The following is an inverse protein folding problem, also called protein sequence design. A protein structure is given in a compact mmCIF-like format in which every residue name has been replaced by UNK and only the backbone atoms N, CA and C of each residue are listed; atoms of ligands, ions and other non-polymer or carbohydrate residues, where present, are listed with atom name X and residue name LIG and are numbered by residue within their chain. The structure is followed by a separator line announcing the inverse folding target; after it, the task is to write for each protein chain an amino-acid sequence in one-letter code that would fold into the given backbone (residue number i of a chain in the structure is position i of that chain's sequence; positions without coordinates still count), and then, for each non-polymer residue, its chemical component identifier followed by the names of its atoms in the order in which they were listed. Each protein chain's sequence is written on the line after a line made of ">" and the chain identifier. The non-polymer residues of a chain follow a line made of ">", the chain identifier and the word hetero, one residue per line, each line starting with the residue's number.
data_IF_679072280845
#
_entry.id   IF_679072280845
#
_cell.length_a   1.000
_cell.length_b   1.000
_cell.length_c   1.000
_cell.angle_alpha   90.00
_cell.angle_beta   90.00
_cell.angle_gamma   90.00
#
_symmetry.space_group_name_H-M   'P 1'
#
loop_
_entity.id
_entity.type
_entity.pdbx_description
1 polymer ?
#
# COMPACT_ATOMS: atom_id res chain seq x y z
N UNK A 1 -23.12 34.37 68.83
CA UNK A 1 -21.96 33.20 67.86
C UNK A 1 -20.71 34.73 67.84
N UNK A 2 -19.23 33.97 67.96
CA UNK A 2 -18.61 35.41 68.08
C UNK A 2 -17.65 35.21 66.91
N UNK A 3 -18.17 37.01 66.34
CA UNK A 3 -17.16 37.09 64.90
C UNK A 3 -16.19 36.42 64.67
N UNK A 4 -14.83 36.15 65.67
CA UNK A 4 -13.65 35.74 65.38
C UNK A 4 -13.75 34.05 64.82
N UNK A 5 -14.70 33.43 65.57
CA UNK A 5 -14.99 31.71 65.12
C UNK A 5 -15.63 31.74 64.07
N UNK A 6 -16.55 32.40 62.95
CA UNK A 6 -16.93 32.69 62.10
C UNK A 6 -15.79 33.21 60.76
N UNK A 7 -15.71 33.96 61.02
CA UNK A 7 -14.37 33.44 60.25
C UNK A 7 -13.22 32.72 60.41
N UNK A 8 -12.70 31.87 61.28
CA UNK A 8 -12.10 30.56 61.24
C UNK A 8 -12.56 29.78 60.34
N UNK A 9 -14.03 29.81 61.07
CA UNK A 9 -15.12 29.04 60.00
C UNK A 9 -14.95 28.45 58.39
N UNK A 10 -15.21 29.78 58.21
CA UNK A 10 -14.84 30.27 57.29
C UNK A 10 -13.94 29.69 56.09
N UNK A 11 -12.98 30.40 56.57
CA UNK A 11 -11.59 30.26 55.92
C UNK A 11 -11.33 28.60 55.76
N UNK A 12 -11.34 27.63 57.07
CA UNK A 12 -11.27 26.45 56.60
C UNK A 12 -12.47 25.45 55.92
N UNK A 13 -13.62 26.15 55.72
CA UNK A 13 -14.26 25.59 54.71
C UNK A 13 -13.83 25.85 53.09
N UNK A 14 -13.44 26.72 52.83
CA UNK A 14 -12.79 27.03 51.92
C UNK A 14 -11.34 26.32 51.27
N UNK A 15 -10.56 26.19 52.26
CA UNK A 15 -9.63 25.22 52.10
C UNK A 15 -9.80 23.99 51.86
N UNK A 16 -11.03 23.73 52.33
CA UNK A 16 -11.22 22.22 52.55
C UNK A 16 -12.16 22.16 51.08
N UNK A 17 -13.31 23.02 50.77
CA UNK A 17 -13.20 22.47 49.27
C UNK A 17 -12.17 23.17 47.90
N UNK A 18 -11.19 23.73 48.28
CA UNK A 18 -10.03 23.93 47.49
C UNK A 18 -9.35 22.79 47.31
N UNK A 19 -9.07 21.69 48.57
CA UNK A 19 -8.06 20.69 48.23
C UNK A 19 -9.26 19.30 47.98
N UNK A 20 -10.40 19.23 48.02
CA UNK A 20 -11.09 18.65 47.71
C UNK A 20 -11.05 19.11 45.91
N UNK A 21 -11.49 19.96 45.75
CA UNK A 21 -11.53 20.77 44.30
C UNK A 21 -10.29 19.90 43.05
N UNK A 22 -8.95 20.07 43.87
CA UNK A 22 -7.74 20.07 43.64
C UNK A 22 -7.63 18.34 43.36
N UNK A 23 -8.16 17.53 44.41
CA UNK A 23 -8.05 16.06 44.53
C UNK A 23 -8.71 15.48 43.55
N UNK A 24 -10.13 16.10 43.56
CA UNK A 24 -11.12 15.51 42.16
C UNK A 24 -10.25 15.75 41.06
N UNK A 25 -9.86 16.93 40.99
CA UNK A 25 -8.95 17.45 39.44
C UNK A 25 -7.75 16.37 39.04
N UNK A 26 -7.08 16.74 39.75
CA UNK A 26 -5.42 15.91 39.95
C UNK A 26 -6.25 14.06 39.65
N UNK A 27 -7.23 13.53 40.42
CA UNK A 27 -7.57 11.69 40.17
C UNK A 27 -8.65 11.81 38.81
N UNK A 28 -9.18 12.67 38.27
CA UNK A 28 -10.04 12.45 37.24
C UNK A 28 -9.67 13.04 35.80
N UNK A 29 -8.51 13.75 36.46
CA UNK A 29 -7.91 14.70 34.77
C UNK A 29 -6.76 14.14 34.37
N UNK A 30 -5.64 13.29 35.20
CA UNK A 30 -4.68 13.07 34.89
C UNK A 30 -4.81 11.10 34.21
N UNK A 31 -5.95 10.41 34.71
CA UNK A 31 -5.97 9.25 33.86
C UNK A 31 -6.27 9.99 32.38
N UNK A 32 -6.71 10.79 32.15
CA UNK A 32 -7.49 10.87 30.60
C UNK A 32 -6.16 11.83 29.75
N UNK A 33 -4.92 12.02 30.66
CA UNK A 33 -3.80 12.04 29.66
C UNK A 33 -2.76 10.54 29.67
N UNK A 34 -3.04 9.76 30.61
CA UNK A 34 -2.91 8.69 30.74
C UNK A 34 -3.40 7.49 29.84
N UNK A 35 -4.34 7.81 29.41
CA UNK A 35 -5.05 7.21 28.35
C UNK A 35 -4.71 8.09 26.89
N UNK A 36 -3.11 8.10 26.81
CA UNK A 36 -2.77 7.93 25.69
C UNK A 36 -2.87 6.17 25.28
N UNK A 37 -3.67 6.17 24.07
CA UNK A 37 -3.85 4.89 23.32
C UNK A 37 -2.28 3.89 23.58
N UNK A 38 -2.50 3.05 23.92
CA UNK A 38 -1.19 1.99 24.25
C UNK A 38 -0.10 2.13 23.44
N UNK A 39 0.22 2.83 22.79
CA UNK A 39 1.68 2.78 21.89
C UNK A 39 2.45 1.53 22.23
N UNK A 40 2.62 0.67 21.17
CA UNK A 40 3.71 -0.56 21.37
C UNK A 40 4.89 0.09 21.06
N UNK A 41 5.92 0.09 22.33
CA UNK A 41 7.03 0.71 22.08
C UNK A 41 7.93 -0.26 20.89
N UNK A 42 8.77 0.98 20.57
CA UNK A 42 9.67 0.62 19.09
C UNK A 42 10.41 -0.79 19.97
N UNK A 43 10.61 -1.11 21.22
CA UNK A 43 11.03 -1.94 21.22
C UNK A 43 10.89 -3.33 21.52
N UNK A 44 9.64 -3.29 21.77
CA UNK A 44 8.41 -4.25 21.95
C UNK A 44 8.04 -4.72 20.60
N UNK A 45 8.01 -3.78 19.68
CA UNK A 45 7.82 -3.88 18.01
C UNK A 45 8.75 -5.10 17.49
N UNK A 46 10.40 -4.52 18.00
CA UNK A 46 11.44 -5.94 17.07
C UNK A 46 11.16 -6.39 18.00
N UNK A 47 11.16 -6.75 18.94
CA UNK A 47 10.92 -8.06 19.73
C UNK A 47 10.27 -8.98 19.10
N UNK A 48 9.13 -8.57 18.82
CA UNK A 48 7.79 -9.27 18.02
C UNK A 48 8.67 -9.43 16.56
N UNK A 49 9.13 -9.01 16.10
CA UNK A 49 9.61 -9.23 14.49
C UNK A 49 10.90 -10.14 14.53
N UNK A 50 11.31 -10.59 15.65
CA UNK A 50 12.72 -11.77 15.95
C UNK A 50 12.24 -12.92 15.25
N UNK A 51 10.81 -13.45 15.41
CA UNK A 51 10.25 -14.70 14.51
C UNK A 51 10.22 -14.67 13.52
N UNK A 52 9.87 -13.41 12.77
CA UNK A 52 10.13 -13.10 10.99
C UNK A 52 11.40 -13.14 10.58
N UNK A 53 12.61 -12.67 11.25
CA UNK A 53 13.77 -12.49 11.02
C UNK A 53 14.58 -14.36 10.97
N UNK A 54 13.93 -14.83 12.16
CA UNK A 54 14.15 -16.19 12.04
C UNK A 54 13.99 -17.10 10.98
N UNK A 55 12.74 -17.00 10.54
CA UNK A 55 12.49 -17.25 9.51
C UNK A 55 12.94 -17.41 7.99
N UNK A 56 12.80 -16.03 7.86
CA UNK A 56 13.94 -15.67 6.75
C UNK A 56 15.18 -16.59 6.27
N UNK A 57 15.95 -15.87 8.13
CA UNK A 57 16.98 -16.67 7.88
C UNK A 57 17.20 -18.38 7.77
N UNK A 58 16.32 -19.10 8.25
CA UNK A 58 16.10 -20.30 8.24
C UNK A 58 15.82 -20.95 6.34
N UNK A 59 14.81 -20.22 6.23
CA UNK A 59 14.46 -20.22 4.50
C UNK A 59 15.92 -20.14 3.71
N UNK A 60 16.24 -18.74 3.60
CA UNK A 60 17.53 -18.29 2.97
C UNK A 60 18.82 -19.52 2.94
N UNK A 61 18.82 -20.32 4.40
CA UNK A 61 20.16 -20.86 4.57
C UNK A 61 19.98 -22.45 4.09
N UNK A 62 18.30 -22.86 4.18
CA UNK A 62 17.84 -24.33 3.73
C UNK A 62 17.61 -24.53 2.69
N UNK A 63 16.92 -23.92 1.54
CA UNK A 63 16.30 -23.67 0.30
C UNK A 63 17.52 -24.10 -0.82
N UNK A 64 17.43 -24.88 -1.75
CA UNK A 64 17.82 -25.43 -2.40
C UNK A 64 18.37 -24.22 -3.59
N UNK A 65 17.24 -23.49 -4.25
CA UNK A 65 17.47 -22.40 -4.62
C UNK A 65 17.68 -20.72 -3.85
N UNK A 66 17.88 -19.92 -4.65
CA UNK A 66 18.22 -18.85 -4.68
C UNK A 66 17.52 -17.86 -3.82
N UNK A 67 16.95 -17.26 -3.48
CA UNK A 67 15.71 -16.98 -2.84
C UNK A 67 16.21 -15.30 -2.74
N UNK A 68 15.20 -14.30 -3.22
CA UNK A 68 15.23 -12.94 -3.46
C UNK A 68 14.49 -12.98 -1.73
N UNK A 69 15.33 -12.46 -0.98
CA UNK A 69 14.86 -11.73 0.48
C UNK A 69 14.01 -10.43 0.28
N UNK A 70 14.19 -9.92 -0.78
CA UNK A 70 13.48 -8.57 -0.85
C UNK A 70 12.34 -8.57 -1.04
N UNK A 71 11.56 -9.72 -2.28
CA UNK A 71 10.65 -10.65 -2.23
C UNK A 71 10.02 -10.84 -1.22
N UNK A 72 10.70 -11.79 -0.62
CA UNK A 72 10.37 -12.02 1.05
C UNK A 72 9.78 -11.25 2.48
N UNK A 73 10.28 -9.77 1.81
CA UNK A 73 10.36 -8.95 2.58
C UNK A 73 8.69 -8.02 2.59
N UNK A 74 8.83 -8.24 1.52
CA UNK A 74 7.75 -7.17 0.37
C UNK A 74 6.58 -8.59 0.58
N UNK A 75 6.96 -10.07 0.04
CA UNK A 75 5.21 -10.68 1.04
C UNK A 75 4.97 -10.45 2.34
N UNK A 76 6.12 -10.60 3.65
CA UNK A 76 5.49 -10.18 4.89
C UNK A 76 4.82 -9.01 4.85
N UNK A 77 5.51 -7.89 4.31
CA UNK A 77 4.71 -6.72 4.68
C UNK A 77 3.28 -6.82 4.04
N UNK A 78 2.95 -6.86 2.73
CA UNK A 78 1.61 -7.43 2.51
C UNK A 78 0.77 -8.21 3.27
N UNK A 79 1.54 -9.13 3.62
CA UNK A 79 0.42 -10.49 4.52
C UNK A 79 0.16 -10.02 5.59
N UNK A 80 0.70 -8.82 6.23
CA UNK A 80 0.80 -7.91 7.51
C UNK A 80 -0.03 -7.02 7.17
N UNK A 81 -0.53 -6.53 6.05
CA UNK A 81 -1.70 -5.48 5.49
C UNK A 81 -2.84 -6.12 5.73
N UNK A 82 -2.99 -7.40 4.96
CA UNK A 82 -4.00 -8.50 4.99
C UNK A 82 -4.82 -8.28 6.12
N UNK A 83 -3.74 -8.64 7.15
CA UNK A 83 -4.12 -8.73 8.44
C UNK A 83 -5.69 -7.66 9.09
N UNK A 84 -5.57 -6.61 8.86
CA UNK A 84 -5.89 -5.12 9.41
C UNK A 84 -7.44 -5.23 8.83
N UNK A 85 -8.18 -5.82 8.22
CA UNK A 85 -9.37 -5.78 7.65
C UNK A 85 -9.84 -4.80 7.21
N UNK A 86 -8.92 -3.59 6.78
CA UNK A 86 -9.00 -2.90 5.79
C UNK A 86 -9.18 -3.04 4.14
N UNK A 87 -9.85 -2.89 3.85
CA UNK A 87 -10.51 -2.95 2.15
C UNK A 87 -9.83 -1.71 1.63
N UNK A 88 -9.12 -0.87 1.83
CA UNK A 88 -8.86 0.26 1.21
C UNK A 88 -7.05 0.18 1.52
N UNK A 89 -6.58 -0.73 2.32
CA UNK A 89 -5.13 -0.47 2.73
C UNK A 89 -4.54 -1.93 1.82
N UNK A 90 -3.23 -1.08 1.14
CA UNK A 90 -3.08 -2.05 0.40
C UNK A 90 -1.16 -0.92 0.57
N UNK A 91 -0.08 -2.37 0.03
CA UNK A 91 1.21 -1.83 -0.15
C UNK A 91 1.57 -1.92 -1.10
N UNK A 92 2.22 -0.90 -1.70
CA UNK A 92 2.96 -0.90 -3.12
C UNK A 92 4.34 -1.18 -3.13
N UNK A 93 4.82 -1.80 -4.09
CA UNK A 93 6.68 -1.66 -4.17
C UNK A 93 6.56 -0.35 -5.49
N UNK A 94 7.88 0.10 -5.05
CA UNK A 94 8.45 1.61 -6.07
C UNK A 94 7.69 1.58 -7.58
N UNK A 95 7.55 0.26 -8.19
CA UNK A 95 6.97 -0.54 -9.16
C UNK A 95 5.47 -0.81 -9.41
N UNK A 96 4.88 -1.40 -9.05
CA UNK A 96 3.69 -0.91 -8.25
C UNK A 96 2.98 0.06 -7.90
N UNK A 97 3.67 1.39 -7.10
CA UNK A 97 3.18 2.36 -6.82
C UNK A 97 3.16 3.36 -8.34
N UNK A 98 4.54 3.19 -9.35
CA UNK A 98 4.60 3.68 -10.80
C UNK A 98 3.04 3.49 -11.52
N UNK A 99 3.30 2.07 -11.95
CA UNK A 99 1.73 1.24 -12.55
C UNK A 99 0.31 2.22 -11.89
N UNK A 100 0.27 1.91 -10.59
CA UNK A 100 -0.82 2.54 -10.35
C UNK A 100 -0.91 4.04 -10.43
N UNK A 101 0.14 5.10 -10.68
CA UNK A 101 -0.34 6.63 -11.00
C UNK A 101 -0.19 6.38 -12.24
N UNK A 102 0.35 5.69 -12.98
CA UNK A 102 0.19 5.39 -14.09
C UNK A 102 -1.54 5.27 -14.64
N UNK A 103 -2.17 4.28 -14.05
CA UNK A 103 -3.67 3.68 -13.84
C UNK A 103 -4.32 5.13 -13.96
N UNK A 104 -3.95 6.00 -12.47
CA UNK A 104 -4.94 6.95 -12.27
C UNK A 104 -4.43 8.56 -12.84
N UNK A 105 -3.74 8.47 -13.86
CA UNK A 105 -2.93 9.37 -14.44
C UNK A 105 -3.73 9.63 -15.72
N UNK A 106 -4.36 8.23 -16.30
CA UNK A 106 -4.76 7.81 -17.84
C UNK A 106 -3.18 8.09 -18.62
N UNK A 107 -2.25 7.73 -17.79
CA UNK A 107 -1.11 7.63 -18.98
C UNK A 107 -0.41 6.51 -19.37
N UNK A 108 -1.29 5.33 -19.79
CA UNK A 108 -0.97 4.13 -19.96
C UNK A 108 0.26 4.04 -20.91
N UNK A 109 1.49 3.98 -20.68
CA UNK A 109 2.53 3.47 -21.17
C UNK A 109 1.93 1.77 -22.25
N UNK A 110 2.32 2.31 -23.51
CA UNK A 110 1.81 1.76 -25.09
C UNK A 110 1.27 2.44 -25.80
N UNK A 111 0.55 1.70 -26.89
CA UNK A 111 0.06 2.10 -28.29
C UNK A 111 -1.87 2.52 -27.78
N UNK A 112 -2.30 1.91 -26.68
CA UNK A 112 -3.35 2.32 -26.22
C UNK A 112 -4.82 0.86 -26.85
N UNK A 113 -4.32 -0.37 -27.18
CA UNK A 113 -5.33 -1.34 -27.93
C UNK A 113 -5.57 -2.21 -26.91
N UNK A 114 -6.94 -2.58 -27.08
CA UNK A 114 -7.18 -3.73 -26.45
C UNK A 114 -6.95 -5.28 -27.41
N UNK A 115 -6.15 -6.55 -27.29
CA UNK A 115 -6.17 -7.43 -28.36
C UNK A 115 -6.50 -8.68 -27.58
N UNK A 116 -6.57 -9.82 -28.50
CA UNK A 116 -6.97 -10.55 -28.19
C UNK A 116 -6.66 -11.69 -28.82
N UNK A 117 -6.19 -13.28 -28.47
CA UNK A 117 -6.11 -14.66 -29.17
C UNK A 117 -6.90 -15.09 -30.15
N UNK A 118 -6.84 -14.91 -31.47
CA UNK A 118 -7.37 -15.74 -32.24
C UNK A 118 -7.42 -17.29 -32.25
N UNK A 119 -8.06 -18.12 -32.84
CA UNK A 119 -8.11 -19.08 -33.41
C UNK A 119 -7.29 -20.03 -34.14
N UNK A 120 -6.20 -19.16 -34.75
CA UNK A 120 -4.78 -19.19 -35.55
C UNK A 120 -3.50 -18.98 -34.76
N UNK A 121 -3.52 -18.12 -33.67
CA UNK A 121 -2.83 -18.14 -32.53
C UNK A 121 -2.04 -16.86 -33.01
N UNK A 122 -2.93 -15.65 -33.83
CA UNK A 122 -2.58 -14.53 -33.76
C UNK A 122 -3.23 -13.62 -33.12
N UNK A 123 -2.38 -12.75 -32.91
CA UNK A 123 -3.31 -11.53 -31.64
C UNK A 123 -3.78 -10.57 -32.87
N UNK A 124 -4.93 -10.60 -32.13
CA UNK A 124 -6.48 -9.62 -33.20
C UNK A 124 -6.56 -8.09 -32.06
N UNK A 125 -6.31 -7.23 -32.91
CA UNK A 125 -7.27 -6.22 -32.09
C UNK A 125 -8.88 -6.29 -31.95
N UNK A 126 -9.45 -6.19 -30.83
CA UNK A 126 -10.39 -5.95 -29.81
C UNK A 126 -11.18 -4.35 -30.37
N UNK A 127 -10.65 -3.16 -29.84
CA UNK A 127 -10.54 -2.16 -29.89
C UNK A 127 -9.69 -1.39 -30.03
N UNK A 128 -9.32 -0.12 -30.34
CA UNK A 128 -8.58 0.90 -30.13
C UNK A 128 -9.14 1.53 -28.89
N UNK A 129 -8.65 2.12 -27.93
CA UNK A 129 -8.75 3.31 -27.02
C UNK A 129 -8.91 4.47 -27.16
N UNK A 130 -9.86 5.46 -27.04
CA UNK A 130 -10.30 6.73 -27.59
C UNK A 130 -9.12 7.73 -27.22
N UNK A 131 -8.36 8.35 -28.39
CA UNK A 131 -7.17 9.54 -27.99
C UNK A 131 -5.96 8.66 -27.62
N UNK A 132 -5.89 7.64 -27.49
CA UNK A 132 -4.50 6.87 -27.80
C UNK A 132 -3.37 6.97 -28.53
N UNK A 133 -2.04 6.95 -28.36
CA UNK A 133 -1.76 6.45 -29.71
C UNK A 133 -2.00 5.75 -31.07
N UNK A 134 -2.62 4.71 -30.50
CA UNK A 134 -2.74 3.41 -31.72
C UNK A 134 -4.00 3.65 -31.90
N UNK A 135 -5.17 4.66 -31.30
CA UNK A 135 -6.72 5.37 -32.27
C UNK A 135 -6.02 6.27 -32.96
N UNK A 136 -5.00 7.24 -32.91
CA UNK A 136 -4.59 8.14 -33.96
C UNK A 136 -3.81 7.76 -35.03
N UNK A 137 -3.08 6.61 -34.58
CA UNK A 137 -2.60 5.58 -35.58
C UNK A 137 -3.51 5.35 -36.77
N UNK A 138 -4.77 5.13 -36.05
CA UNK A 138 -5.69 4.18 -37.33
C UNK A 138 -5.80 2.99 -37.37
N UNK A 139 -5.72 1.92 -35.69
CA UNK A 139 -6.03 1.04 -35.98
C UNK A 139 -7.47 0.77 -35.68
N UNK A 140 -7.73 -0.67 -36.30
CA UNK A 140 -9.22 -0.50 -36.04
C UNK A 140 -9.62 -1.98 -35.34
N UNK A 141 -10.77 -2.19 -35.03
CA UNK A 141 -11.24 -3.12 -34.52
C UNK A 141 -10.72 -4.32 -35.52
N UNK A 142 -10.32 -5.64 -35.03
CA UNK A 142 -10.45 -7.05 -36.06
C UNK A 142 -8.94 -7.31 -36.92
N UNK A 143 -8.16 -5.97 -36.56
CA UNK A 143 -6.52 -5.99 -36.90
C UNK A 143 -6.26 -7.19 -36.91
N UNK A 144 -5.10 -7.39 -37.51
CA UNK A 144 -3.89 -8.61 -37.16
C UNK A 144 -2.75 -8.29 -36.88
N UNK A 145 -2.19 -8.57 -36.00
CA UNK A 145 -0.93 -8.32 -35.94
C UNK A 145 0.31 -9.19 -35.87
N UNK A 146 0.81 -9.29 -37.30
CA UNK A 146 1.39 -9.94 -37.91
C UNK A 146 3.07 -10.27 -37.07
N UNK A 147 3.38 -8.66 -36.67
CA UNK A 147 4.55 -8.69 -36.42
C UNK A 147 4.66 -7.46 -35.33
N UNK A 148 5.56 -7.55 -34.37
CA UNK A 148 5.90 -6.44 -33.59
C UNK A 148 7.54 -5.98 -33.75
N UNK A 149 8.06 -5.47 -34.11
CA UNK A 149 9.31 -4.80 -34.58
C UNK A 149 9.81 -5.36 -35.17
N UNK A 150 10.84 -6.27 -35.04
CA UNK A 150 11.31 -7.31 -35.97
C UNK A 150 11.04 -8.56 -35.85
N UNK A 151 9.93 -9.15 -34.40
CA UNK A 151 9.58 -10.12 -34.01
C UNK A 151 8.45 -10.20 -34.41
N UNK A 152 7.97 -11.74 -35.15
CA UNK A 152 7.15 -12.51 -35.59
C UNK A 152 6.51 -12.70 -34.61
N UNK A 153 4.84 -12.25 -33.97
CA UNK A 153 3.78 -12.50 -33.36
C UNK A 153 3.62 -13.76 -32.95
N UNK A 154 3.34 -14.59 -34.01
CA UNK A 154 2.79 -15.84 -34.22
C UNK A 154 4.08 -17.33 -33.72
N UNK A 155 3.54 -17.84 -32.70
CA UNK A 155 3.76 -18.86 -31.92
C UNK A 155 4.30 -17.98 -30.26
N UNK A 156 4.42 -16.66 -30.16
CA UNK A 156 4.02 -16.19 -28.59
C UNK A 156 2.86 -16.11 -27.74
N UNK A 157 2.94 -16.47 -26.63
CA UNK A 157 1.68 -16.53 -25.70
C UNK A 157 0.93 -14.76 -26.05
N UNK A 158 -0.20 -15.02 -25.21
CA UNK A 158 -0.78 -13.49 -25.50
C UNK A 158 0.16 -12.25 -24.75
N UNK A 159 0.60 -12.75 -23.29
CA UNK A 159 1.40 -11.82 -22.48
C UNK A 159 3.06 -11.49 -23.23
N UNK A 160 3.55 -12.12 -23.92
CA UNK A 160 4.65 -11.97 -24.56
C UNK A 160 4.58 -11.11 -25.48
N UNK A 161 3.67 -11.02 -26.22
CA UNK A 161 2.63 -10.39 -27.21
C UNK A 161 2.25 -8.63 -26.43
N UNK A 162 1.93 -8.77 -25.67
CA UNK A 162 1.26 -7.66 -24.89
C UNK A 162 3.17 -6.54 -24.45
N UNK A 163 3.35 -7.73 -23.85
CA UNK A 163 4.63 -7.00 -23.32
C UNK A 163 5.49 -6.56 -23.82
N UNK A 164 5.99 -7.16 -25.71
CA UNK A 164 6.60 -6.04 -26.99
C UNK A 164 5.65 -4.76 -26.76
N UNK A 165 4.69 -5.05 -27.17
CA UNK A 165 3.40 -4.00 -27.53
C UNK A 165 3.94 -2.78 -26.67
N UNK A 166 4.29 -2.89 -25.32
CA UNK A 166 4.40 -2.18 -24.21
C UNK A 166 6.09 -1.55 -24.32
N UNK A 167 6.82 -2.56 -24.62
CA UNK A 167 8.34 -2.39 -24.22
C UNK A 167 8.89 -1.32 -25.63
N UNK A 168 8.17 -2.01 -26.80
CA UNK A 168 8.71 -1.03 -27.84
C UNK A 168 8.81 0.53 -28.01
N UNK A 169 7.60 1.32 -27.18
CA UNK A 169 7.64 2.63 -26.73
C UNK A 169 8.70 2.95 -25.96
N UNK A 170 9.45 2.48 -25.05
CA UNK A 170 10.14 3.33 -24.29
C UNK A 170 11.65 3.62 -24.65
N UNK A 171 11.75 2.42 -25.80
CA UNK A 171 12.94 2.71 -25.98
C UNK A 171 13.02 4.22 -27.62
N UNK A 172 12.20 4.83 -27.72
CA UNK A 172 12.43 6.14 -28.42
C UNK A 172 12.49 8.00 -27.81
N UNK A 173 13.49 7.52 -26.78
CA UNK A 173 13.63 9.05 -26.26
C UNK A 173 15.23 9.54 -27.13
#
# INVERSE_FOLDING_TARGET
>A
MNKRRQIITLILAVIVTAIFTFSVTVNFYLPISAISKGGISQGEIINKLEPLINVIRVVNSKHIDDIDIDKMVTGAIKGAITMIEDPYATYFTPEEFNEFIVTIQGSFEGIGISVTMDDDGIVRVVSPIEDTPGHKAGILPDDRIVQIDDIPVKGLTLDEAVSLITWSTTISS
#
